data_IF_671666950526
#
_entry.id   IF_671666950526
#
_cell.length_a   1.000
_cell.length_b   1.000
_cell.length_c   1.000
_cell.angle_alpha   90.00
_cell.angle_beta   90.00
_cell.angle_gamma   90.00
#
_symmetry.space_group_name_H-M   'P 1'
#
loop_
_entity.id
_entity.type
_entity.pdbx_description
1 polymer ?
#
# COMPACT_ATOMS: atom_id res chain seq x y z
N UNK A 1 1.25 0.76 12.32
CA UNK A 1 1.47 -0.26 11.70
C UNK A 1 2.36 0.16 10.49
N UNK A 2 3.42 -0.57 10.52
CA UNK A 2 4.80 0.27 9.54
C UNK A 2 4.86 -1.55 8.73
N UNK A 3 3.77 -2.13 7.68
CA UNK A 3 3.85 -3.04 6.77
C UNK A 3 5.49 -2.60 6.05
N UNK A 4 6.10 -3.71 5.54
CA UNK A 4 7.31 -3.19 4.42
C UNK A 4 6.20 -2.87 3.39
N UNK A 5 6.80 -1.55 3.27
CA UNK A 5 6.27 -1.44 1.31
C UNK A 5 6.76 -2.05 0.50
N UNK A 6 6.09 -3.31 -0.30
CA UNK A 6 7.30 -4.23 -1.19
C UNK A 6 6.75 -3.01 -3.07
N UNK A 7 7.58 -2.97 -3.76
CA UNK A 7 7.37 -2.46 -4.77
C UNK A 7 7.66 -2.98 -6.00
N UNK A 8 6.77 -3.00 -7.30
CA UNK A 8 7.20 -3.92 -7.95
C UNK A 8 8.41 -3.57 -9.20
N UNK A 9 8.84 -2.29 -8.91
CA UNK A 9 10.08 -1.70 -9.92
C UNK A 9 10.83 -0.37 -8.76
N UNK A 10 12.06 -0.02 -9.12
CA UNK A 10 12.51 0.94 -8.55
C UNK A 10 11.87 2.32 -9.41
N UNK A 11 11.58 2.30 -9.89
CA UNK A 11 10.82 3.51 -11.27
C UNK A 11 9.55 3.65 -9.94
N UNK A 12 8.71 2.77 -9.84
CA UNK A 12 7.46 2.90 -9.24
C UNK A 12 7.64 3.37 -7.68
N UNK A 13 8.69 2.85 -7.02
CA UNK A 13 9.22 3.47 -6.00
C UNK A 13 9.28 4.90 -6.07
N UNK A 14 10.37 5.63 -6.87
CA UNK A 14 10.25 7.33 -6.25
C UNK A 14 9.01 7.80 -7.18
N UNK A 15 8.31 7.11 -7.92
CA UNK A 15 6.76 7.68 -8.65
C UNK A 15 6.30 7.72 -6.81
N UNK A 16 6.24 6.58 -6.19
CA UNK A 16 5.43 6.65 -4.82
C UNK A 16 5.72 7.43 -4.00
N UNK A 17 7.13 7.68 -3.74
CA UNK A 17 8.08 8.71 -2.75
C UNK A 17 7.22 9.83 -3.69
N UNK A 18 7.25 10.79 -4.37
CA UNK A 18 7.05 11.99 -4.90
C UNK A 18 5.43 12.25 -4.82
N UNK A 19 4.59 11.33 -4.92
CA UNK A 19 2.82 11.02 -4.76
C UNK A 19 2.79 11.14 -3.27
N UNK A 20 4.00 10.79 -2.11
CA UNK A 20 3.48 11.00 -0.78
C UNK A 20 3.95 12.42 -0.28
N UNK A 21 4.58 13.20 -0.99
CA UNK A 21 4.78 14.46 -0.56
C UNK A 21 4.05 15.06 -1.49
N UNK A 22 3.51 14.68 -2.52
CA UNK A 22 2.26 15.30 -2.94
C UNK A 22 1.15 15.75 -1.70
N UNK A 23 0.57 14.29 -1.86
CA UNK A 23 -0.48 14.08 -0.31
C UNK A 23 -0.09 14.40 0.61
N UNK A 24 1.27 15.04 1.05
CA UNK A 24 1.39 16.02 2.45
C UNK A 24 1.52 17.11 2.10
N UNK A 25 1.27 17.68 0.85
CA UNK A 25 1.19 19.15 0.73
C UNK A 25 -0.58 19.51 0.14
N UNK A 26 -1.35 18.53 0.51
CA UNK A 26 -2.42 18.49 0.00
C UNK A 26 -2.88 18.68 -1.43
N UNK A 27 -1.55 18.40 -2.17
CA UNK A 27 -2.24 18.39 -4.01
C UNK A 27 -3.33 17.21 -4.23
N UNK A 28 -2.76 15.66 -3.69
CA UNK A 28 -3.90 14.79 -4.42
C UNK A 28 -4.19 14.75 -2.71
N UNK A 29 -5.78 13.52 -3.20
CA UNK A 29 -5.82 13.24 -1.72
C UNK A 29 -6.00 11.27 -1.67
N UNK A 30 -6.76 10.94 -0.83
CA UNK A 30 -6.21 9.72 -0.23
C UNK A 30 -7.13 8.59 -0.98
N UNK A 31 -8.03 8.85 -1.44
CA UNK A 31 -8.41 8.06 -2.66
C UNK A 31 -6.84 7.86 -4.12
N UNK A 32 -6.68 9.21 -4.32
CA UNK A 32 -5.86 8.99 -5.32
C UNK A 32 -4.09 8.75 -4.81
N UNK A 33 -3.86 8.79 -3.57
CA UNK A 33 -2.80 7.51 -2.93
C UNK A 33 -3.02 6.38 -2.61
N UNK A 34 -4.22 5.50 -2.91
CA UNK A 34 -4.79 4.10 -2.55
C UNK A 34 -4.65 4.08 -4.50
N UNK A 35 -4.48 4.40 -5.06
CA UNK A 35 -4.45 4.17 -6.73
C UNK A 35 -2.99 4.37 -7.15
N UNK A 36 -2.28 4.87 -6.42
CA UNK A 36 -1.05 4.38 -6.10
C UNK A 36 -0.53 3.48 -5.85
N UNK A 37 -0.88 2.87 -4.55
CA UNK A 37 -0.59 1.99 -3.58
C UNK A 37 -0.67 0.72 -4.57
N UNK A 38 -2.18 0.34 -4.91
CA UNK A 38 -2.55 -0.25 -6.13
C UNK A 38 -1.16 -0.64 -7.44
N UNK A 39 -1.27 0.34 -7.82
CA UNK A 39 -0.38 0.67 -9.13
C UNK A 39 1.53 -0.13 -9.07
N UNK A 40 2.15 0.68 -7.68
CA UNK A 40 3.11 1.12 -7.70
C UNK A 40 3.69 -0.71 -6.26
N UNK A 41 2.98 -1.25 -5.71
CA UNK A 41 3.29 -1.79 -5.14
C UNK A 41 2.92 -3.04 -5.25
N UNK A 42 3.36 -3.96 -4.90
CA UNK A 42 3.42 -5.83 -4.98
C UNK A 42 1.71 -5.93 -4.16
N UNK A 43 0.85 -6.47 -4.46
CA UNK A 43 -0.23 -7.16 -3.64
C UNK A 43 0.07 -7.94 -2.49
N UNK A 44 -0.14 -7.86 -1.77
CA UNK A 44 -0.39 -8.55 -0.33
C UNK A 44 -0.57 -9.57 -0.96
N UNK A 45 -0.37 -10.50 -0.32
CA UNK A 45 -0.77 -12.10 0.11
C UNK A 45 -1.83 -11.63 1.00
N UNK A 46 -3.59 -12.54 0.45
CA UNK A 46 -4.71 -12.02 1.06
C UNK A 46 -3.96 -13.04 2.83
N UNK A 47 -4.50 -12.12 3.48
CA UNK A 47 -4.09 -12.89 5.15
C UNK A 47 -5.36 -14.00 5.41
N UNK A 48 -4.36 -15.01 5.58
CA UNK A 48 -5.19 -16.52 5.92
C UNK A 48 -6.08 -15.72 6.79
N UNK A 49 -7.77 -15.94 6.70
CA UNK A 49 -8.46 -15.92 7.63
C UNK A 49 -8.15 -17.18 8.74
N UNK A 50 -7.20 -16.94 9.97
CA UNK A 50 -7.25 -18.77 10.78
C UNK A 50 -9.11 -18.56 11.10
N UNK A 51 -8.68 -19.89 11.89
CA UNK A 51 -9.99 -20.32 11.97
C UNK A 51 -10.36 -19.84 12.98
N UNK A 52 -11.45 -19.31 13.14
CA UNK A 52 -12.11 -19.19 14.44
C UNK A 52 -11.81 -20.26 15.60
N UNK A 53 -11.27 -19.87 16.92
CA UNK A 53 -11.36 -21.07 17.56
C UNK A 53 -12.29 -21.60 18.24
N UNK A 54 -12.30 -22.98 18.08
CA UNK A 54 -13.58 -24.23 17.63
C UNK A 54 -13.32 -24.44 18.84
N UNK A 55 -14.57 -24.27 19.93
CA UNK A 55 -14.49 -25.03 21.39
C UNK A 55 -14.77 -26.61 21.03
N UNK A 56 -13.91 -27.22 22.06
CA UNK A 56 -13.65 -28.32 22.32
C UNK A 56 -14.92 -29.22 22.82
#
# INVERSE_FOLDING_TARGET
MTGTKRYRSDALRSLHEVAEDLDAVGAIDKATMRDFDVSCLTPAEPLASLPRCAPS
#
